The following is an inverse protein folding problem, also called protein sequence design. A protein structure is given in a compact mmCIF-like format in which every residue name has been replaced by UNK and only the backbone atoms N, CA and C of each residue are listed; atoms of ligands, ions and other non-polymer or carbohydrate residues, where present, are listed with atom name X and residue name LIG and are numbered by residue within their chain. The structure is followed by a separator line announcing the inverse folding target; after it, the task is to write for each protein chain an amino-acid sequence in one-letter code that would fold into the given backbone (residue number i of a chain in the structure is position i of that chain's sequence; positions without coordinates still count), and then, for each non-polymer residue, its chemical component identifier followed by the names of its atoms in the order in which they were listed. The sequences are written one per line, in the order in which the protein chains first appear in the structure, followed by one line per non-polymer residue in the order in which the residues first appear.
data_IF_787841629063
#
_entry.id   IF_787841629063
#
_cell.length_a   1.000
_cell.length_b   1.000
_cell.length_c   1.000
_cell.angle_alpha   90.00
_cell.angle_beta   90.00
_cell.angle_gamma   90.00
#
_symmetry.space_group_name_H-M   'P 1'
#
loop_
_entity.id
_entity.type
_entity.pdbx_description
1 polymer ?
#
# COMPACT_ATOMS: atom_id res chain seq x y z
N UNK A 1 3.99 -3.84 10.26
CA UNK A 1 4.81 -3.96 9.26
C UNK A 1 5.92 -2.59 9.07
N UNK A 2 5.24 -1.66 8.60
CA UNK A 2 5.67 -0.85 9.05
C UNK A 2 7.07 -0.34 9.68
N UNK A 3 6.30 -0.68 11.06
CA UNK A 3 7.30 -0.68 12.24
C UNK A 3 8.57 -0.84 12.57
N UNK A 4 8.50 -1.92 11.73
CA UNK A 4 10.16 -2.88 11.07
C UNK A 4 11.02 -1.77 11.11
N UNK A 5 10.79 -0.90 9.37
CA UNK A 5 11.58 -0.47 8.39
C UNK A 5 11.35 0.78 9.18
N UNK A 6 10.62 1.82 10.02
CA UNK A 6 10.90 2.26 10.65
C UNK A 6 11.92 2.40 11.98
N UNK A 7 12.31 1.02 12.97
CA UNK A 7 13.38 0.77 13.44
C UNK A 7 14.66 0.92 13.15
N UNK A 8 14.60 0.53 11.75
CA UNK A 8 16.04 0.78 11.18
C UNK A 8 16.33 1.88 10.56
N UNK A 9 16.16 3.43 11.12
CA UNK A 9 15.94 4.74 10.33
C UNK A 9 15.82 5.35 9.30
N UNK A 10 15.16 4.11 8.41
CA UNK A 10 14.69 4.69 6.82
C UNK A 10 13.55 5.12 7.12
N UNK A 11 13.31 6.21 6.08
CA UNK A 11 12.46 6.92 6.13
C UNK A 11 11.48 6.18 5.30
N UNK A 12 10.01 6.13 5.68
CA UNK A 12 8.63 5.55 5.24
C UNK A 12 7.87 6.38 4.49
N UNK A 13 7.07 6.01 3.18
CA UNK A 13 5.89 6.37 2.77
C UNK A 13 5.29 5.32 2.58
N UNK A 14 3.57 5.65 3.40
CA UNK A 14 2.54 4.36 3.23
C UNK A 14 1.69 4.87 2.51
N UNK A 15 1.31 4.42 0.66
CA UNK A 15 0.52 5.00 0.31
C UNK A 15 -0.96 4.57 0.86
N UNK A 16 -1.81 3.88 1.34
CA UNK A 16 -2.79 3.72 2.40
C UNK A 16 -2.89 4.92 3.20
N UNK A 17 -2.02 5.77 3.37
CA UNK A 17 -1.98 7.06 4.06
C UNK A 17 -2.22 7.83 3.24
N UNK A 18 -1.32 8.53 2.30
CA UNK A 18 -1.13 9.29 1.17
C UNK A 18 -3.08 8.88 0.92
N UNK A 19 -3.51 7.79 0.57
CA UNK A 19 -4.73 7.16 -0.10
C UNK A 19 -5.86 8.27 0.84
N UNK A 20 -5.64 8.23 2.34
CA UNK A 20 -6.56 8.69 2.91
C UNK A 20 -6.88 9.97 3.42
N UNK A 21 -5.37 11.13 3.26
CA UNK A 21 -4.79 12.36 2.93
C UNK A 21 -5.62 12.94 1.48
N UNK A 22 -5.38 12.41 0.52
CA UNK A 22 -5.75 12.62 -0.51
C UNK A 22 -7.76 12.91 -0.74
N UNK A 23 -8.24 12.19 0.36
CA UNK A 23 -9.62 12.41 -0.03
C UNK A 23 -10.58 13.00 1.58
N UNK A 24 -9.45 13.54 2.18
CA UNK A 24 -9.55 14.74 3.45
C UNK A 24 -9.99 16.36 2.99
N UNK A 25 -11.08 16.37 3.87
CA UNK A 25 -11.65 17.71 3.13
C UNK A 25 -10.72 18.85 2.69
N UNK A 26 -11.64 19.42 1.14
CA UNK A 26 -10.56 20.69 0.14
C UNK A 26 -9.33 19.96 0.04
N UNK A 27 -9.02 18.54 0.06
CA UNK A 27 -8.07 18.10 -1.19
C UNK A 27 -8.31 17.53 -2.88
N UNK A 28 -7.43 17.53 -2.95
CA UNK A 28 -7.25 17.30 -4.54
C UNK A 28 -8.69 16.06 -5.40
N UNK A 29 -8.47 15.06 -4.38
CA UNK A 29 -9.21 13.90 -4.77
C UNK A 29 -10.85 14.14 -3.80
N UNK A 30 -10.73 14.99 -3.05
CA UNK A 30 -12.42 15.14 -1.96
C UNK A 30 -13.58 15.04 -3.08
N UNK A 31 -13.11 16.63 -3.94
CA UNK A 31 -13.88 17.25 -4.68
C UNK A 31 -13.98 16.72 -6.07
N UNK A 32 -13.73 15.75 -6.59
CA UNK A 32 -13.91 14.98 -7.77
C UNK A 32 -14.90 14.18 -7.39
N UNK A 33 -14.39 13.45 -6.13
CA UNK A 33 -15.57 12.15 -5.53
C UNK A 33 -16.59 12.79 -4.91
N UNK A 34 -16.31 13.98 -4.38
CA UNK A 34 -17.45 14.70 -3.82
C UNK A 34 -19.00 14.56 -5.14
N UNK A 35 -18.33 15.52 -5.99
CA UNK A 35 -19.51 15.13 -7.79
C UNK A 35 -19.73 14.48 -7.79
N UNK A 36 -18.75 13.11 -8.06
CA UNK A 36 -19.18 11.87 -8.86
C UNK A 36 -20.09 10.98 -8.13
N UNK A 37 -19.97 10.59 -6.75
CA UNK A 37 -20.62 10.04 -5.83
C UNK A 37 -21.58 10.42 -5.49
N UNK A 38 -21.99 12.07 -5.25
CA UNK A 38 -22.63 13.16 -4.49
C UNK A 38 -22.59 12.87 -3.17
N UNK A 39 -23.10 14.36 -2.60
CA UNK A 39 -23.10 14.96 -1.09
C UNK A 39 -23.64 13.69 0.27
N UNK A 40 -24.25 12.69 -0.24
CA UNK A 40 -24.53 11.66 0.53
C UNK A 40 -23.57 10.65 0.79
N UNK A 41 -22.62 10.99 0.40
CA UNK A 41 -21.49 10.20 0.83
C UNK A 41 -20.73 10.74 1.65
N UNK A 42 -20.92 12.15 2.21
CA UNK A 42 -20.28 12.84 3.06
C UNK A 42 -21.19 13.09 4.48
N UNK A 43 -20.20 13.24 5.74
CA UNK A 43 -20.62 14.08 7.10
C UNK A 43 -21.12 15.35 7.10
N UNK A 44 -22.04 16.06 7.92
CA UNK A 44 -22.16 17.27 7.67
C UNK A 44 -21.05 18.01 8.01
N UNK A 45 -19.70 17.53 8.45
CA UNK A 45 -18.38 18.13 8.96
C UNK A 45 -17.46 18.07 7.07
N UNK A 46 -18.08 17.87 6.14
CA UNK A 46 -17.79 17.59 4.75
C UNK A 46 -16.91 16.49 5.03
N UNK A 47 -16.74 15.40 5.91
CA UNK A 47 -15.63 14.08 5.97
C UNK A 47 -16.13 13.02 5.26
N UNK A 48 -15.80 12.18 4.31
CA UNK A 48 -15.73 11.29 3.41
C UNK A 48 -16.46 10.06 4.12
N UNK A 49 -17.66 9.33 3.91
CA UNK A 49 -18.00 7.93 5.12
C UNK A 49 -17.35 6.97 4.33
N UNK A 50 -16.13 6.82 4.40
CA UNK A 50 -15.03 5.75 3.55
C UNK A 50 -16.02 3.90 4.00
N UNK A 51 -16.91 4.05 4.99
CA UNK A 51 -17.24 2.95 5.25
C UNK A 51 -18.73 2.37 3.68
N UNK A 52 -19.54 3.72 3.88
CA UNK A 52 -20.64 3.79 2.75
C UNK A 52 -19.90 3.80 1.28
N UNK A 53 -18.83 4.19 1.17
CA UNK A 53 -17.89 4.32 -0.19
C UNK A 53 -17.28 2.67 -0.33
N UNK A 54 -16.90 2.69 0.47
CA UNK A 54 -16.19 0.86 0.65
C UNK A 54 -17.33 0.03 0.27
N UNK A 55 -18.47 0.20 0.63
CA UNK A 55 -19.34 -1.03 0.34
C UNK A 55 -20.33 -0.61 -1.03
N UNK A 56 -20.16 0.32 -1.83
CA UNK A 56 -20.41 0.97 -3.51
C UNK A 56 -19.77 0.20 -4.10
N UNK A 57 -18.06 0.82 -4.09
CA UNK A 57 -17.04 0.42 -4.61
C UNK A 57 -17.13 -1.20 -4.81
N UNK A 58 -17.45 -2.23 -3.37
CA UNK A 58 -17.50 -3.39 -3.36
C UNK A 58 -18.40 -4.08 -4.55
N UNK A 59 -19.55 -3.59 -4.98
CA UNK A 59 -20.68 -4.06 -5.49
C UNK A 59 -20.38 -3.37 -6.87
N UNK A 60 -20.03 -2.77 -6.90
CA UNK A 60 -20.11 -1.83 -7.99
C UNK A 60 -18.57 -1.98 -8.95
N UNK A 61 -18.34 -2.60 -9.74
CA UNK A 61 -17.14 -2.91 -10.37
C UNK A 61 -17.12 -1.48 -11.42
N UNK A 62 -18.10 -0.46 -11.73
CA UNK A 62 -17.63 0.81 -12.40
C UNK A 62 -17.11 2.18 -11.42
N UNK A 63 -18.19 1.90 -10.46
CA UNK A 63 -17.73 3.01 -9.93
C UNK A 63 -15.75 2.58 -8.78
N UNK A 64 -15.80 1.25 -8.71
CA UNK A 64 -14.74 0.83 -8.13
C UNK A 64 -13.58 1.52 -9.05
N UNK A 65 -13.65 1.14 -10.56
CA UNK A 65 -12.91 1.55 -12.03
C UNK A 65 -12.08 2.90 -11.98
N UNK A 66 -13.71 3.56 -11.45
CA UNK A 66 -13.67 4.95 -11.72
C UNK A 66 -12.94 5.76 -10.57
N UNK A 67 -12.94 5.06 -9.13
CA UNK A 67 -12.45 5.89 -8.19
C UNK A 67 -10.78 4.96 -8.40
N UNK A 68 -10.36 4.37 -8.69
CA UNK A 68 -8.58 3.58 -8.83
C UNK A 68 -8.30 4.32 -9.92
N UNK A 69 -9.23 4.97 -11.35
CA UNK A 69 -8.22 5.70 -12.37
C UNK A 69 -8.62 7.36 -11.95
N UNK A 70 -9.12 7.66 -10.60
CA UNK A 70 -8.90 9.11 -10.07
C UNK A 70 -7.42 8.84 -9.15
N UNK A 71 -7.52 7.73 -8.86
CA UNK A 71 -7.10 7.75 -7.47
C UNK A 71 -5.12 7.21 -7.11
N UNK A 72 -4.96 6.24 -8.13
CA UNK A 72 -3.60 5.66 -8.32
C UNK A 72 -2.64 7.19 -9.14
N UNK A 73 -2.73 8.06 -9.76
CA UNK A 73 -2.40 8.98 -11.08
C UNK A 73 -1.60 9.48 -9.56
N UNK A 74 -2.99 10.46 -8.74
CA UNK A 74 -2.50 10.98 -7.49
C UNK A 74 -1.67 10.81 -6.25
N UNK A 75 -1.40 9.03 -6.28
CA UNK A 75 -0.92 8.41 -4.87
C UNK A 75 0.21 8.56 -5.67
N UNK A 76 0.50 7.70 -7.17
CA UNK A 76 1.19 8.14 -7.70
C UNK A 76 2.50 9.57 -7.89
N UNK A 77 1.77 10.48 -8.25
CA UNK A 77 2.49 11.61 -7.97
C UNK A 77 3.01 11.67 -6.32
N UNK A 78 2.03 11.82 -5.43
CA UNK A 78 2.58 11.61 -4.45
C UNK A 78 3.55 11.81 -3.45
N UNK A 79 3.89 10.07 -3.67
CA UNK A 79 4.75 9.82 -3.10
C UNK A 79 5.80 9.59 -4.25
N UNK A 80 6.08 10.00 -5.49
CA UNK A 80 7.09 10.69 -6.18
C UNK A 80 7.77 11.90 -5.72
N UNK A 81 6.90 12.94 -5.07
CA UNK A 81 7.03 13.75 -4.81
C UNK A 81 7.92 13.94 -3.63
N UNK A 82 7.11 13.12 -2.59
CA UNK A 82 7.65 12.77 -1.28
C UNK A 82 9.25 11.60 -1.42
N UNK A 83 9.54 11.19 -2.11
CA UNK A 83 10.78 10.30 -2.58
C UNK A 83 11.87 11.54 -3.15
N UNK A 84 11.57 12.43 -4.20
CA UNK A 84 12.13 13.33 -4.64
C UNK A 84 12.38 14.61 -3.21
N UNK A 85 11.45 14.76 -2.11
CA UNK A 85 12.17 15.71 -1.17
C UNK A 85 12.95 14.56 -0.16
N UNK A 86 12.84 13.80 0.15
CA UNK A 86 13.43 12.74 0.66
C UNK A 86 15.20 12.59 0.07
N UNK A 87 15.28 12.86 -1.06
CA UNK A 87 16.87 12.76 -1.62
C UNK A 87 17.40 14.19 -1.31
N UNK A 88 16.71 14.94 -1.88
CA UNK A 88 17.22 16.49 -1.91
C UNK A 88 17.68 16.75 -0.27
N UNK A 89 16.92 16.40 1.40
CA UNK A 89 17.29 16.58 2.29
C UNK A 89 18.06 15.37 2.26
N UNK A 90 19.11 15.06 1.39
CA UNK A 90 20.30 13.72 1.82
C UNK A 90 19.77 12.76 2.26
N UNK A 91 18.36 12.07 2.07
CA UNK A 91 18.65 10.78 2.56
C UNK A 91 19.04 9.86 1.41
N UNK A 92 19.91 8.53 1.43
CA UNK A 92 20.02 7.89 0.83
C UNK A 92 19.62 6.46 -0.01
N UNK A 93 18.05 6.53 1.25
CA UNK A 93 17.66 5.12 0.60
C UNK A 93 16.01 5.64 1.39
N UNK A 94 14.61 5.29 0.85
CA UNK A 94 13.15 5.10 1.96
C UNK A 94 12.90 3.87 1.47
N UNK A 95 11.86 3.81 1.91
CA UNK A 95 10.99 2.84 1.75
C UNK A 95 9.14 2.92 1.68
N UNK A 96 9.17 2.54 0.44
CA UNK A 96 7.82 2.98 -0.24
C UNK A 96 6.81 1.63 0.01
N UNK A 97 5.63 2.02 0.51
CA UNK A 97 4.64 0.35 0.75
C UNK A 97 3.23 0.59 0.06
N UNK A 98 3.26 0.06 -1.22
CA UNK A 98 2.36 -0.17 -2.21
C UNK A 98 1.55 -1.61 -1.95
N UNK A 99 0.57 -1.77 -1.33
CA UNK A 99 -0.27 -2.94 -1.16
C UNK A 99 -0.32 -3.19 -2.75
N UNK A 100 -0.41 -2.58 -3.88
CA UNK A 100 -0.77 -2.89 -5.40
C UNK A 100 -0.01 -2.62 -5.81
N UNK A 101 1.05 -2.92 -5.80
CA UNK A 101 2.91 -2.48 -6.47
C UNK A 101 2.89 -3.18 -8.10
N UNK A 102 2.32 -3.95 -8.24
CA UNK A 102 2.43 -4.99 -9.80
C UNK A 102 1.05 -4.74 -10.73
N UNK A 103 -0.09 -4.56 -9.63
CA UNK A 103 -1.52 -4.57 -10.19
C UNK A 103 -1.38 -2.91 -10.61
N UNK A 104 -0.69 -2.32 -10.34
CA UNK A 104 -0.53 -0.74 -10.80
C UNK A 104 0.78 -0.36 -11.84
N UNK A 105 1.35 -1.50 -11.91
CA UNK A 105 2.59 -1.20 -12.72
C UNK A 105 3.92 -0.65 -12.26
N UNK A 106 3.52 -0.10 -10.86
CA UNK A 106 4.74 0.40 -10.51
C UNK A 106 6.11 0.24 -10.05
N UNK A 107 6.73 -1.24 -10.01
CA UNK A 107 7.54 -1.68 -9.93
C UNK A 107 9.11 -0.99 -10.50
N UNK A 108 8.66 -1.13 -11.77
CA UNK A 108 9.85 -0.28 -12.61
C UNK A 108 10.41 0.69 -11.63
N UNK A 109 9.84 1.91 -10.58
CA UNK A 109 10.36 2.85 -10.31
C UNK A 109 10.70 2.44 -9.31
N UNK A 110 11.52 1.41 -8.62
CA UNK A 110 12.26 1.14 -7.41
C UNK A 110 13.06 0.29 -7.79
N UNK A 111 14.54 0.59 -7.38
CA UNK A 111 15.76 -0.17 -7.55
C UNK A 111 15.55 -1.71 -6.92
N UNK A 112 14.64 -1.70 -5.91
CA UNK A 112 14.96 -3.11 -4.82
C UNK A 112 13.09 -3.95 -4.54
N UNK A 113 12.86 -4.17 -4.98
CA UNK A 113 11.02 -4.58 -4.70
C UNK A 113 11.40 -5.90 -3.37
N UNK A 114 10.62 -5.68 -2.21
CA UNK A 114 10.55 -6.66 -1.27
C UNK A 114 9.28 -7.24 -1.24
N UNK A 115 8.68 -8.26 -1.18
CA UNK A 115 7.58 -9.21 -1.24
C UNK A 115 6.94 -9.38 0.29
N UNK A 116 6.35 -8.96 1.12
CA UNK A 116 6.09 -9.40 2.62
C UNK A 116 4.99 -10.58 2.57
N UNK A 117 5.50 -11.57 2.54
CA UNK A 117 4.27 -12.58 2.02
C UNK A 117 3.97 -13.69 3.27
N UNK A 118 3.07 -14.78 3.34
CA UNK A 118 2.27 -15.48 4.38
C UNK A 118 1.40 -16.56 2.88
N UNK A 119 1.25 -17.40 4.19
CA UNK A 119 0.57 -18.42 3.91
C UNK A 119 -0.84 -18.14 3.62
N UNK A 120 -1.61 -18.31 2.65
CA UNK A 120 -3.74 -17.98 2.22
C UNK A 120 -4.14 -18.23 3.69
N UNK A 121 -3.39 -19.26 4.47
CA UNK A 121 -4.37 -19.92 5.85
C UNK A 121 -4.08 -18.53 6.91
N UNK A 122 -2.71 -18.34 6.95
CA UNK A 122 -2.60 -16.68 7.59
C UNK A 122 -3.03 -15.56 7.13
N UNK A 123 -2.82 -15.25 5.76
CA UNK A 123 -3.50 -14.55 5.40
C UNK A 123 -5.20 -14.25 5.41
N UNK A 124 -5.97 -15.06 5.50
CA UNK A 124 -7.42 -15.28 5.66
C UNK A 124 -7.65 -15.08 7.15
N UNK A 125 -6.46 -15.48 7.98
CA UNK A 125 -6.99 -15.57 9.90
C UNK A 125 -6.71 -14.24 10.09
N UNK A 126 -5.95 -13.02 9.32
CA UNK A 126 -5.38 -11.75 9.53
C UNK A 126 -6.71 -10.67 9.05
N UNK A 127 -7.27 -11.38 8.25
CA UNK A 127 -8.09 -10.40 7.37
C UNK A 127 -9.78 -10.25 8.30
N UNK A 128 -9.95 -11.84 8.87
CA UNK A 128 -10.84 -12.14 9.87
C UNK A 128 -10.83 -11.32 10.90
N UNK A 129 -9.40 -11.30 11.91
CA UNK A 129 -9.51 -10.16 12.86
C UNK A 129 -9.47 -9.02 12.67
N UNK A 130 -9.48 -8.62 11.62
CA UNK A 130 -9.85 -6.98 11.12
C UNK A 130 -11.24 -6.89 10.98
N UNK A 131 -12.03 -7.54 11.16
CA UNK A 131 -13.59 -7.86 11.14
C UNK A 131 -14.00 -7.99 10.01
N UNK A 132 -13.49 -8.27 8.77
CA UNK A 132 -13.83 -8.72 7.05
C UNK A 132 -14.73 -10.11 7.08
N UNK A 133 -15.37 -10.37 6.56
CA UNK A 133 -16.48 -11.14 6.20
C UNK A 133 -15.89 -11.92 5.32
N UNK A 134 -15.88 -13.17 5.41
CA UNK A 134 -15.60 -14.08 4.08
C UNK A 134 -15.53 -14.13 2.58
N UNK A 135 -16.91 -13.27 2.37
CA UNK A 135 -16.95 -12.84 0.85
C UNK A 135 -15.79 -11.10 0.57
N UNK A 136 -16.11 -10.83 1.46
CA UNK A 136 -15.13 -9.30 1.34
C UNK A 136 -13.78 -9.88 1.28
N UNK A 137 -13.15 -10.87 2.07
CA UNK A 137 -11.60 -11.48 1.92
C UNK A 137 -11.55 -12.15 0.53
N UNK A 138 -12.36 -13.04 0.12
CA UNK A 138 -12.53 -13.70 -0.85
C UNK A 138 -12.17 -12.71 -2.41
N UNK A 139 -12.91 -11.87 -2.37
CA UNK A 139 -13.08 -10.80 -3.39
C UNK A 139 -12.02 -9.85 -3.37
N UNK A 140 -11.21 -9.36 -2.38
CA UNK A 140 -9.88 -8.76 -2.02
C UNK A 140 -8.53 -9.25 -2.68
N UNK A 141 -9.20 -10.92 -2.23
CA UNK A 141 -7.63 -12.11 -2.40
C UNK A 141 -7.61 -11.86 -3.70
N UNK A 142 -8.56 -12.25 -4.36
CA UNK A 142 -8.95 -12.20 -5.62
C UNK A 142 -8.73 -10.77 -7.01
N UNK A 143 -8.86 -9.88 -6.25
CA UNK A 143 -8.47 -9.21 -7.04
C UNK A 143 -6.91 -8.50 -6.89
N UNK A 144 -6.27 -9.30 -6.70
CA UNK A 144 -4.86 -9.04 -6.18
C UNK A 144 -4.17 -9.78 -6.92
N UNK A 145 -2.67 -9.93 -7.54
CA UNK A 145 -1.75 -11.09 -7.86
C UNK A 145 -1.85 -12.09 -7.04
N UNK A 146 -1.67 -13.22 -7.11
CA UNK A 146 -1.60 -14.12 -6.59
C UNK A 146 -0.21 -14.47 -5.87
N UNK A 147 0.08 -14.82 -4.43
CA UNK A 147 1.26 -14.54 -3.64
C UNK A 147 2.27 -15.06 -3.98
N UNK A 148 2.35 -16.36 -5.04
CA UNK A 148 3.34 -16.62 -5.45
C UNK A 148 4.20 -15.91 -6.87
N UNK A 149 2.92 -15.23 -7.61
CA UNK A 149 3.43 -14.58 -8.58
C UNK A 149 4.25 -13.28 -8.41
N UNK A 150 3.54 -13.03 -7.09
CA UNK A 150 3.87 -11.42 -6.70
C UNK A 150 5.89 -11.76 -6.22
N UNK A 151 5.86 -12.87 -5.17
CA UNK A 151 7.64 -13.81 -4.35
C UNK A 151 8.10 -13.58 -5.91
N UNK A 152 7.52 -14.47 -6.62
CA UNK A 152 8.84 -14.17 -8.25
C UNK A 152 8.93 -12.75 -8.64
N UNK A 153 8.21 -11.65 -8.63
CA UNK A 153 8.41 -10.50 -9.35
C UNK A 153 9.39 -9.93 -8.25
N UNK A 154 9.80 -10.60 -7.10
CA UNK A 154 10.39 -9.62 -6.05
C UNK A 154 11.40 -9.91 -6.21
N UNK A 155 12.79 -8.70 -6.12
CA UNK A 155 13.89 -9.41 -5.44
C UNK A 155 14.17 -9.96 -4.41
N UNK A 156 13.67 -9.60 -3.20
CA UNK A 156 13.15 -10.32 -1.96
C UNK A 156 11.90 -10.66 -1.12
N UNK A 157 11.93 -12.00 -0.30
CA UNK A 157 11.27 -12.69 0.14
C UNK A 157 11.12 -12.28 1.65
N UNK A 158 10.86 -11.66 2.17
CA UNK A 158 10.28 -11.69 3.71
C UNK A 158 8.73 -12.52 4.71
N UNK A 159 8.74 -13.76 4.75
CA UNK A 159 8.20 -14.54 5.06
C UNK A 159 7.65 -14.13 6.50
N UNK A 160 6.16 -13.96 6.73
CA UNK A 160 5.44 -13.44 7.86
C UNK A 160 4.52 -14.68 8.56
N UNK A 161 5.14 -16.04 8.41
CA UNK A 161 4.47 -16.86 9.40
C UNK A 161 4.95 -17.44 10.00
N UNK A 162 5.91 -16.47 11.23
CA UNK A 162 6.79 -16.65 11.97
C UNK A 162 6.11 -15.44 13.12
N UNK A 163 7.37 -15.98 13.88
CA UNK A 163 7.25 -15.05 15.18
C UNK A 163 7.61 -13.79 14.90
N UNK A 164 7.36 -12.58 15.63
CA UNK A 164 7.67 -11.26 15.15
C UNK A 164 9.43 -11.03 15.58
N UNK A 165 10.01 -11.42 16.04
CA UNK A 165 11.53 -11.03 15.95
C UNK A 165 11.61 -12.19 14.93
N UNK A 166 11.71 -13.13 14.13
CA UNK A 166 11.85 -13.67 13.02
C UNK A 166 11.52 -13.12 12.09
N UNK A 167 10.85 -12.23 11.57
CA UNK A 167 10.38 -11.33 10.77
C UNK A 167 11.29 -10.53 10.67
N UNK A 168 11.58 -9.40 12.19
CA UNK A 168 12.76 -8.79 11.75
C UNK A 168 14.11 -9.07 11.62
N UNK A 169 14.99 -10.35 11.79
CA UNK A 169 15.49 -10.54 11.88
C UNK A 169 15.78 -10.48 9.75
N UNK A 170 14.93 -11.02 9.54
CA UNK A 170 14.71 -11.55 8.19
C UNK A 170 14.76 -9.78 7.26
N UNK A 171 14.11 -9.33 8.12
CA UNK A 171 14.30 -7.50 7.32
C UNK A 171 15.58 -6.84 7.47
N UNK A 172 16.30 -7.17 8.58
CA UNK A 172 17.48 -6.74 9.24
C UNK A 172 18.79 -7.50 8.09
N UNK A 173 18.57 -8.76 7.35
CA UNK A 173 19.57 -9.05 6.55
C UNK A 173 19.11 -8.74 5.55
N UNK A 174 17.76 -8.96 4.90
CA UNK A 174 17.49 -7.91 3.44
C UNK A 174 17.99 -6.56 3.11
N UNK A 175 17.60 -6.06 4.32
CA UNK A 175 18.23 -4.31 4.21
C UNK A 175 19.99 -4.47 4.23
N UNK A 176 20.38 -5.49 5.08
CA UNK A 176 22.08 -5.10 5.31
C UNK A 176 22.29 -5.83 3.78
N UNK A 177 21.97 -6.72 3.10
CA UNK A 177 22.52 -7.10 1.56
C UNK A 177 22.56 -5.48 0.68
N UNK A 178 20.94 -5.10 0.66
CA UNK A 178 20.72 -3.90 -0.23
C UNK A 178 21.52 -3.06 0.17
N UNK A 179 22.07 -2.86 1.52
CA UNK A 179 23.37 -1.70 1.85
C UNK A 179 24.63 -2.07 1.29
N UNK A 180 24.73 -3.50 1.15
CA UNK A 180 26.22 -3.58 0.33
C UNK A 180 26.27 -3.43 -0.84
N UNK A 181 25.10 -4.10 -1.86
CA UNK A 181 25.16 -3.75 -3.05
C UNK A 181 25.33 -2.65 -3.58
N UNK A 182 25.12 -1.83 -2.74
CA UNK A 182 25.29 0.27 -2.82
C UNK A 182 26.45 0.63 -2.46
N UNK A 183 27.23 -0.34 -1.93
CA UNK A 183 28.57 -0.01 -1.66
C UNK A 183 29.65 -0.28 -2.82
N UNK A 184 29.50 -1.74 -3.05
CA UNK A 184 30.44 -1.99 -4.60
C UNK A 184 29.47 -2.10 -5.88
N UNK A 185 28.76 -1.03 -6.51
CA UNK A 185 28.07 -0.44 -6.89
C UNK A 185 29.24 1.09 -8.01
#
# INVERSE_FOLDING_TARGET
MSELFIQQALPLIDTDIIARQLLEPEQAAWAAVKEHFGASFFSADGSLDRGKLASLIFTDGASMKWLNQLMHPMIRQQWSQDVCQLKETGHKACVVVIPLLFETDAQSAFDTVICMACSSFTQKIRLKKRGWNQEHIESRIASQWPMPRKMNASHHVIWTDCAKHATQDQCHLVLQQICKADRDA
#
